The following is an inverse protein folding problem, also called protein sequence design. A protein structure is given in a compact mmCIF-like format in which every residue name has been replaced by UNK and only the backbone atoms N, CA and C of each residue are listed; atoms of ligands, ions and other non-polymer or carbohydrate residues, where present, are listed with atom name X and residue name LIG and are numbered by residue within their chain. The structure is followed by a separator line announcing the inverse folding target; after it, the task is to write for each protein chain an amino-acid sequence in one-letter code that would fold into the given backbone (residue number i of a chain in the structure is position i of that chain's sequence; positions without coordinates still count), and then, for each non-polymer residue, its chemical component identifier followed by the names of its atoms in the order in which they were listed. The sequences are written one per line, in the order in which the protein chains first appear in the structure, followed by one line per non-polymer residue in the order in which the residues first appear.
data_IF_193104373580
#
_entry.id   IF_193104373580
#
_cell.length_a   1.000
_cell.length_b   1.000
_cell.length_c   1.000
_cell.angle_alpha   90.00
_cell.angle_beta   90.00
_cell.angle_gamma   90.00
#
_symmetry.space_group_name_H-M   'P 1'
#
loop_
_entity.id
_entity.type
_entity.pdbx_description
1 polymer ?
#
# COMPACT_ATOMS: atom_id res chain seq x y z
N UNK A 1 -23.57 -58.71 -61.80
CA UNK A 1 -24.06 -57.06 -61.81
C UNK A 1 -23.74 -56.95 -59.99
N UNK A 2 -22.73 -56.34 -59.32
CA UNK A 2 -22.62 -56.44 -57.91
C UNK A 2 -21.91 -55.09 -57.69
N UNK A 3 -22.74 -54.20 -56.52
CA UNK A 3 -22.55 -52.88 -56.64
C UNK A 3 -21.36 -52.22 -55.65
N UNK A 4 -21.05 -51.71 -56.07
CA UNK A 4 -19.47 -50.79 -55.90
C UNK A 4 -20.12 -49.63 -55.11
N UNK A 5 -20.83 -49.30 -54.33
CA UNK A 5 -21.32 -48.00 -54.25
C UNK A 5 -21.40 -47.37 -52.72
N UNK A 6 -20.53 -48.31 -51.80
CA UNK A 6 -19.97 -47.71 -50.20
C UNK A 6 -18.65 -47.36 -49.99
N UNK A 7 -17.78 -46.90 -50.82
CA UNK A 7 -16.77 -46.91 -50.48
C UNK A 7 -16.24 -44.76 -50.46
N UNK A 8 -16.99 -44.07 -51.05
CA UNK A 8 -17.32 -42.46 -50.76
C UNK A 8 -17.44 -41.66 -49.50
N UNK A 9 -18.53 -42.30 -49.10
CA UNK A 9 -19.25 -42.31 -47.74
C UNK A 9 -18.17 -42.28 -46.64
N UNK A 10 -17.10 -43.71 -46.34
CA UNK A 10 -16.43 -44.32 -45.31
C UNK A 10 -15.11 -43.01 -45.58
N UNK A 11 -14.47 -42.76 -46.33
CA UNK A 11 -14.24 -41.51 -46.80
C UNK A 11 -14.47 -40.24 -46.29
N UNK A 12 -15.27 -39.69 -46.55
CA UNK A 12 -15.57 -38.26 -45.99
C UNK A 12 -15.69 -38.58 -44.88
N UNK A 13 -16.23 -39.45 -43.87
CA UNK A 13 -16.55 -39.88 -42.31
C UNK A 13 -14.72 -39.81 -42.06
N UNK A 14 -14.05 -40.12 -42.50
CA UNK A 14 -12.81 -40.49 -42.03
C UNK A 14 -11.88 -38.94 -41.85
N UNK A 15 -12.12 -38.14 -42.86
CA UNK A 15 -11.69 -36.86 -42.90
C UNK A 15 -12.15 -35.89 -42.13
N UNK A 16 -13.66 -36.17 -42.29
CA UNK A 16 -14.21 -35.32 -41.09
C UNK A 16 -13.96 -35.86 -39.61
N UNK A 17 -14.04 -36.50 -39.21
CA UNK A 17 -13.21 -36.98 -37.47
C UNK A 17 -11.88 -37.25 -37.69
N UNK A 18 -11.15 -36.77 -38.77
CA UNK A 18 -9.36 -36.70 -38.98
C UNK A 18 -9.65 -34.63 -38.45
N UNK A 19 -10.76 -34.17 -38.74
CA UNK A 19 -10.82 -32.77 -38.92
C UNK A 19 -10.85 -32.17 -37.83
N UNK A 20 -12.08 -33.58 -37.30
CA UNK A 20 -12.70 -32.97 -35.73
C UNK A 20 -11.29 -32.86 -34.53
N UNK A 21 -10.46 -34.41 -35.00
CA UNK A 21 -9.80 -34.51 -34.13
C UNK A 21 -8.15 -33.49 -33.62
N UNK A 22 -8.09 -33.03 -35.06
CA UNK A 22 -7.39 -32.13 -35.19
C UNK A 22 -7.45 -30.95 -34.02
N UNK A 23 -8.68 -30.46 -34.74
CA UNK A 23 -9.29 -29.50 -33.73
C UNK A 23 -9.26 -29.35 -32.37
N UNK A 24 -9.82 -30.69 -31.89
CA UNK A 24 -9.89 -31.07 -30.00
C UNK A 24 -8.16 -31.01 -29.83
N UNK A 25 -7.42 -31.22 -30.23
CA UNK A 25 -5.70 -31.78 -30.74
C UNK A 25 -5.32 -29.87 -29.93
N UNK A 26 -5.59 -29.45 -31.35
CA UNK A 26 -4.87 -27.73 -31.05
C UNK A 26 -5.69 -26.80 -29.79
N UNK A 27 -7.29 -27.18 -29.70
CA UNK A 27 -7.89 -26.50 -28.33
C UNK A 27 -7.21 -27.16 -27.19
N UNK A 28 -6.64 -28.32 -27.28
CA UNK A 28 -6.19 -29.30 -25.65
C UNK A 28 -4.99 -28.64 -25.80
N UNK A 29 -4.16 -28.52 -26.71
CA UNK A 29 -2.24 -27.68 -26.73
C UNK A 29 -2.56 -26.59 -26.61
N UNK A 30 -3.42 -25.69 -26.75
CA UNK A 30 -4.04 -24.32 -26.20
C UNK A 30 -4.06 -24.07 -25.35
N UNK A 31 -5.29 -24.96 -24.51
CA UNK A 31 -5.50 -24.72 -23.07
C UNK A 31 -4.20 -25.48 -22.47
N UNK A 32 -3.45 -25.89 -22.66
CA UNK A 32 -2.37 -26.25 -21.99
C UNK A 32 -1.24 -25.37 -21.84
N UNK A 33 -1.22 -24.58 -22.76
CA UNK A 33 -0.13 -23.05 -23.16
C UNK A 33 -0.86 -22.70 -22.41
N UNK A 34 -1.65 -22.15 -22.07
CA UNK A 34 -2.62 -21.15 -21.23
C UNK A 34 -2.69 -21.10 -19.70
N UNK A 35 -2.39 -22.50 -19.55
CA UNK A 35 -2.16 -23.48 -18.14
C UNK A 35 -0.67 -23.53 -17.72
N UNK A 36 0.16 -23.15 -18.55
CA UNK A 36 1.76 -23.16 -18.10
C UNK A 36 1.98 -21.27 -18.40
N UNK A 37 1.46 -20.40 -18.74
CA UNK A 37 1.44 -19.11 -18.96
C UNK A 37 0.77 -18.33 -17.83
N UNK A 38 -0.32 -19.21 -17.27
CA UNK A 38 -0.77 -18.74 -15.69
C UNK A 38 0.04 -19.09 -14.76
N UNK A 39 0.69 -20.55 -14.74
CA UNK A 39 1.59 -20.79 -13.48
C UNK A 39 2.83 -19.65 -13.52
N UNK A 40 3.49 -19.68 -14.68
CA UNK A 40 4.66 -18.77 -14.89
C UNK A 40 4.24 -17.34 -14.22
N UNK A 41 3.11 -16.55 -15.09
CA UNK A 41 2.89 -15.69 -14.38
C UNK A 41 2.19 -15.66 -12.89
N UNK A 42 1.70 -16.59 -11.90
CA UNK A 42 1.69 -16.42 -11.01
C UNK A 42 3.03 -16.88 -10.47
N UNK A 43 3.70 -17.57 -10.88
CA UNK A 43 5.55 -17.21 -9.57
C UNK A 43 6.04 -16.31 -10.00
N UNK A 44 5.63 -15.23 -11.37
CA UNK A 44 6.35 -14.18 -11.63
C UNK A 44 5.75 -12.91 -10.45
N UNK A 45 4.35 -13.29 -10.03
CA UNK A 45 3.90 -12.43 -9.24
C UNK A 45 4.52 -12.71 -7.92
N UNK A 46 4.92 -13.49 -7.52
CA UNK A 46 5.04 -14.26 -6.12
C UNK A 46 6.50 -13.66 -5.81
N UNK A 47 7.59 -14.29 -6.71
CA UNK A 47 8.68 -13.93 -7.15
C UNK A 47 8.80 -11.95 -6.95
N UNK A 48 7.94 -11.14 -7.56
CA UNK A 48 8.11 -9.89 -7.51
C UNK A 48 7.60 -9.74 -6.24
N UNK A 49 6.36 -10.00 -5.40
CA UNK A 49 5.77 -10.32 -4.00
C UNK A 49 6.88 -10.31 -3.05
N UNK A 50 7.60 -11.38 -3.12
CA UNK A 50 8.76 -11.72 -1.93
C UNK A 50 9.78 -10.36 -2.46
N UNK A 51 10.21 -10.14 -3.49
CA UNK A 51 11.09 -9.36 -3.60
C UNK A 51 11.11 -8.08 -3.31
N UNK A 52 10.17 -7.44 -3.27
CA UNK A 52 9.89 -5.78 -3.02
C UNK A 52 8.61 -5.79 -1.63
N UNK A 53 8.45 -6.73 -0.78
CA UNK A 53 7.97 -6.57 0.69
C UNK A 53 8.69 -5.91 1.27
N UNK A 54 8.01 -4.96 2.22
CA UNK A 54 8.67 -4.54 3.00
C UNK A 54 9.49 -5.11 3.94
N UNK A 55 10.91 -4.73 4.10
CA UNK A 55 11.53 -5.60 5.11
C UNK A 55 11.22 -5.36 6.91
N UNK A 56 11.39 -6.50 7.92
CA UNK A 56 11.09 -5.74 9.46
C UNK A 56 12.27 -4.93 9.16
N UNK A 57 13.02 -4.76 8.61
CA UNK A 57 14.43 -3.30 8.82
C UNK A 57 13.91 -2.23 8.97
N UNK A 58 13.05 -2.23 6.93
CA UNK A 58 12.41 -1.32 6.72
C UNK A 58 11.27 -0.53 7.76
N UNK A 59 10.44 -1.45 8.26
CA UNK A 59 9.48 -1.40 9.14
C UNK A 59 10.29 -0.70 10.50
N UNK A 60 11.29 -0.91 11.10
CA UNK A 60 11.78 -0.53 12.74
C UNK A 60 12.49 0.74 12.39
N UNK A 61 12.67 0.85 11.03
CA UNK A 61 13.53 2.51 10.72
C UNK A 61 12.13 3.92 11.09
N UNK A 62 11.29 2.82 10.34
CA UNK A 62 9.47 3.88 9.95
C UNK A 62 9.57 3.86 11.33
N UNK A 63 9.51 3.17 12.62
CA UNK A 63 9.04 3.43 14.15
C UNK A 63 10.07 3.86 14.54
N UNK A 64 10.92 3.99 14.29
CA UNK A 64 12.34 4.52 15.19
C UNK A 64 11.74 5.99 14.44
N UNK A 65 11.69 6.50 13.21
CA UNK A 65 11.61 7.71 13.02
C UNK A 65 10.18 8.31 13.59
N UNK A 66 8.98 7.85 13.20
CA UNK A 66 7.37 8.02 13.93
C UNK A 66 8.06 8.43 15.90
N UNK A 67 8.83 7.32 16.66
CA UNK A 67 9.32 7.66 17.93
C UNK A 67 9.81 8.93 18.24
N UNK A 68 10.75 9.19 17.13
CA UNK A 68 11.69 10.43 17.55
C UNK A 68 10.92 11.49 16.90
N UNK A 69 9.99 11.94 15.83
CA UNK A 69 9.32 12.96 16.12
C UNK A 69 8.10 12.91 16.97
N UNK A 70 7.91 12.03 17.63
CA UNK A 70 7.00 12.08 19.02
C UNK A 70 7.41 12.59 19.69
N UNK A 71 8.98 12.36 20.37
CA UNK A 71 9.42 12.62 21.24
C UNK A 71 9.79 14.22 21.38
N UNK A 72 9.79 14.80 19.91
CA UNK A 72 10.95 16.03 19.73
C UNK A 72 9.31 17.06 20.01
N UNK A 73 8.27 16.04 19.83
CA UNK A 73 6.93 16.93 19.84
C UNK A 73 6.48 17.06 21.32
N UNK A 74 6.83 15.89 22.21
CA UNK A 74 6.68 16.27 23.37
C UNK A 74 7.82 17.28 24.05
N UNK A 75 9.07 17.30 23.41
CA UNK A 75 9.98 18.21 24.19
C UNK A 75 9.58 19.55 24.43
N UNK A 76 8.87 20.33 23.15
CA UNK A 76 8.46 21.45 22.85
C UNK A 76 6.79 21.82 23.27
N UNK A 77 5.90 21.04 23.24
CA UNK A 77 4.49 20.59 23.83
C UNK A 77 4.23 19.56 24.67
N UNK A 78 3.53 20.56 25.75
CA UNK A 78 2.92 19.71 26.82
C UNK A 78 1.41 19.51 26.22
N UNK A 79 1.10 18.91 24.91
CA UNK A 79 -0.06 18.43 24.67
C UNK A 79 -0.35 16.90 25.06
N UNK A 80 -1.10 16.50 25.05
CA UNK A 80 -2.21 15.41 25.28
C UNK A 80 -2.19 14.62 24.07
N UNK A 81 -1.10 14.16 23.77
CA UNK A 81 -1.29 13.58 21.83
C UNK A 81 -0.87 12.22 21.71
N UNK A 82 -0.95 11.14 21.01
CA UNK A 82 -0.45 9.99 20.83
C UNK A 82 0.17 9.98 18.76
N UNK A 83 1.00 9.85 18.58
CA UNK A 83 1.53 9.51 17.04
C UNK A 83 1.06 8.14 17.11
N UNK A 84 0.19 7.88 15.66
CA UNK A 84 -0.11 6.33 15.36
C UNK A 84 0.16 6.07 13.73
N UNK A 85 0.82 4.91 13.78
CA UNK A 85 0.99 4.43 12.19
C UNK A 85 0.11 4.43 11.31
N UNK A 86 -0.39 4.35 10.12
CA UNK A 86 -1.46 4.15 9.56
C UNK A 86 -0.86 3.78 8.47
N UNK A 87 -1.97 3.36 7.01
CA UNK A 87 -1.82 2.95 5.83
C UNK A 87 -1.02 1.92 5.69
N UNK A 88 0.16 1.82 4.25
CA UNK A 88 0.26 0.24 3.82
C UNK A 88 1.39 -0.25 4.83
N UNK A 89 2.07 0.38 5.93
CA UNK A 89 2.76 0.12 6.88
C UNK A 89 2.34 -0.84 7.94
N UNK A 90 0.55 -0.42 8.16
CA UNK A 90 0.52 -1.11 9.00
C UNK A 90 -0.61 -1.86 8.56
N UNK A 91 -0.97 -2.30 7.33
CA UNK A 91 -1.65 -3.16 6.81
C UNK A 91 -0.88 -4.94 6.57
N UNK A 92 0.57 -4.63 6.15
CA UNK A 92 1.31 -5.84 5.91
C UNK A 92 1.71 -5.82 4.49
N UNK A 93 0.87 -5.25 3.62
CA UNK A 93 1.01 -4.73 2.68
C UNK A 93 2.18 -3.61 1.86
N UNK A 94 2.85 -3.24 2.93
CA UNK A 94 4.01 -2.16 2.35
C UNK A 94 4.91 -2.89 1.68
N UNK A 95 5.24 -2.55 0.23
CA UNK A 95 6.81 -2.33 -0.51
C UNK A 95 7.76 -1.59 0.46
N UNK A 96 9.32 -2.13 -0.23
CA UNK A 96 10.33 -1.76 -0.01
C UNK A 96 10.12 0.25 -0.42
N UNK A 97 10.49 0.84 0.53
CA UNK A 97 10.69 2.33 0.21
C UNK A 97 9.16 3.16 0.44
N UNK A 98 8.34 2.45 0.42
CA UNK A 98 6.90 2.80 0.94
C UNK A 98 6.98 4.36 2.15
N UNK A 99 5.93 4.66 1.72
CA UNK A 99 5.90 5.81 2.54
C UNK A 99 5.50 5.29 4.09
N UNK A 100 5.67 6.49 5.08
CA UNK A 100 4.95 6.51 6.57
C UNK A 100 3.93 7.33 6.95
N UNK A 101 2.97 6.36 6.71
CA UNK A 101 1.72 7.39 6.85
C UNK A 101 1.53 7.49 8.71
N UNK A 102 1.72 8.84 8.83
CA UNK A 102 1.25 8.67 10.00
C UNK A 102 0.34 10.11 10.46
N UNK A 103 -0.73 9.50 11.94
CA UNK A 103 -1.33 10.46 12.00
C UNK A 103 -1.03 11.04 13.89
N UNK A 104 -1.03 11.82 14.06
CA UNK A 104 -1.09 12.83 15.34
C UNK A 104 -2.34 13.04 16.01
N UNK A 105 -2.30 12.38 17.35
CA UNK A 105 -4.39 12.66 17.80
C UNK A 105 -4.34 13.40 18.65
N UNK A 106 -4.81 14.06 18.71
CA UNK A 106 -5.21 15.18 20.11
C UNK A 106 -6.57 15.48 20.25
N UNK A 107 -6.88 14.07 20.82
CA UNK A 107 -8.72 14.10 21.05
C UNK A 107 -9.09 15.51 22.20
N UNK A 108 -8.64 15.87 22.66
CA UNK A 108 -8.63 17.76 23.63
C UNK A 108 -8.73 18.37 22.97
N UNK A 109 -7.65 18.55 21.61
CA UNK A 109 -8.04 19.71 20.70
C UNK A 109 -9.47 20.23 20.48
N UNK A 110 -10.62 19.09 19.95
CA UNK A 110 -11.68 19.18 19.94
C UNK A 110 -12.38 20.63 20.85
N UNK A 111 -12.19 20.43 21.99
CA UNK A 111 -12.60 21.69 22.71
C UNK A 111 -11.58 23.20 22.81
N UNK A 112 -10.85 23.21 21.92
CA UNK A 112 -10.34 24.21 21.20
C UNK A 112 -10.86 25.18 19.83
N UNK A 113 -11.22 24.16 19.38
CA UNK A 113 -11.06 24.06 17.54
C UNK A 113 -12.60 23.54 17.40
N UNK A 114 -13.32 24.91 16.41
CA UNK A 114 -14.67 24.66 15.75
C UNK A 114 -14.88 23.15 14.85
N UNK A 115 -13.83 23.43 14.17
CA UNK A 115 -13.52 22.22 13.27
C UNK A 115 -12.10 21.45 13.09
N UNK A 116 -12.66 20.32 12.80
CA UNK A 116 -11.25 19.27 12.23
C UNK A 116 -10.20 19.92 11.34
N UNK A 117 -10.67 20.80 10.50
CA UNK A 117 -9.46 21.32 9.26
C UNK A 117 -8.70 23.02 9.93
N UNK A 118 -9.54 23.98 10.70
CA UNK A 118 -9.14 24.29 11.76
C UNK A 118 -7.73 23.93 12.93
N UNK A 119 -8.08 22.75 13.78
CA UNK A 119 -7.89 22.31 14.21
C UNK A 119 -5.75 21.35 13.54
N UNK A 120 -6.21 21.03 12.55
CA UNK A 120 -5.58 19.96 11.21
C UNK A 120 -4.36 21.40 11.39
N UNK A 121 -4.89 22.28 10.59
CA UNK A 121 -3.71 23.80 9.72
C UNK A 121 -2.92 23.78 11.01
N UNK A 122 -3.49 24.68 12.48
CA UNK A 122 -3.01 25.00 13.46
C UNK A 122 -1.47 24.18 14.09
N UNK A 123 -2.06 22.99 14.27
CA UNK A 123 -1.22 21.77 14.68
C UNK A 123 -0.23 21.32 14.14
N UNK A 124 -0.46 20.92 12.81
CA UNK A 124 0.12 20.61 11.62
C UNK A 124 1.63 21.67 11.51
N UNK A 125 1.21 23.17 11.16
CA UNK A 125 1.79 24.55 11.15
C UNK A 125 2.35 24.17 12.55
N UNK A 126 1.95 23.95 13.32
CA UNK A 126 3.09 24.20 14.88
C UNK A 126 4.64 22.96 14.94
N UNK A 127 3.73 21.71 14.59
CA UNK A 127 4.67 20.72 14.51
C UNK A 127 5.74 21.30 13.56
N UNK A 128 5.37 21.33 12.20
CA UNK A 128 5.92 21.73 11.30
C UNK A 128 7.59 23.31 11.92
N UNK A 129 6.97 23.82 12.81
CA UNK A 129 8.00 25.03 13.46
C UNK A 129 8.69 24.32 14.11
N UNK A 130 8.16 23.47 15.13
CA UNK A 130 9.25 22.58 16.21
C UNK A 130 10.31 21.88 14.96
N UNK A 131 9.77 21.00 14.24
CA UNK A 131 10.45 19.93 13.33
C UNK A 131 11.66 21.25 12.43
N UNK A 132 11.33 22.32 12.61
CA UNK A 132 12.25 23.42 11.67
C UNK A 132 13.21 23.88 12.51
N UNK A 133 12.91 24.09 14.29
CA UNK A 133 13.72 24.49 15.13
C UNK A 133 14.72 23.86 15.81
N UNK A 134 14.00 22.72 16.16
CA UNK A 134 14.66 21.62 17.05
C UNK A 134 16.32 21.10 16.29
N UNK A 135 17.37 21.30 16.83
CA UNK A 135 18.50 20.58 16.55
C UNK A 135 18.74 19.74 16.12
N UNK A 136 18.16 18.57 17.21
CA UNK A 136 18.54 17.11 17.28
C UNK A 136 18.07 16.80 16.15
N UNK A 137 16.34 17.23 15.52
CA UNK A 137 15.63 16.69 14.43
C UNK A 137 16.29 16.83 12.71
N UNK A 138 16.29 19.06 13.26
CA UNK A 138 16.31 19.52 11.93
C UNK A 138 17.32 19.05 10.33
N UNK A 139 18.96 18.69 11.01
CA UNK A 139 20.31 18.14 10.49
C UNK A 139 19.93 17.15 9.73
N UNK A 140 18.87 16.50 9.91
CA UNK A 140 18.56 14.72 9.61
C UNK A 140 17.35 15.35 8.16
N UNK A 141 16.55 16.37 8.46
CA UNK A 141 15.60 16.30 7.56
C UNK A 141 15.87 17.34 6.32
N UNK A 142 15.60 16.69 4.88
CA UNK A 142 16.08 17.54 3.84
C UNK A 142 14.46 18.52 3.67
N UNK A 143 13.27 18.17 3.70
CA UNK A 143 12.37 19.08 3.99
C UNK A 143 11.24 18.64 4.96
N UNK A 144 10.20 19.64 5.48
CA UNK A 144 9.08 19.83 5.70
C UNK A 144 7.89 20.71 5.34
N UNK A 145 7.26 20.27 4.36
CA UNK A 145 6.16 21.06 3.94
C UNK A 145 4.77 20.88 4.48
N UNK A 146 4.17 21.64 4.43
CA UNK A 146 2.41 21.89 5.12
C UNK A 146 1.78 21.73 3.42
N UNK A 147 0.47 20.62 3.00
CA UNK A 147 0.74 20.49 1.97
C UNK A 147 -1.54 20.96 2.62
N UNK A 148 -1.41 22.13 1.39
CA UNK A 148 -3.39 22.06 1.83
C UNK A 148 -3.44 20.79 0.46
N UNK A 149 -4.71 20.02 1.21
CA UNK A 149 -5.56 19.34 0.16
C UNK A 149 -6.57 19.07 1.09
N UNK A 150 -7.57 18.06 0.58
CA UNK A 150 -9.03 17.94 1.32
C UNK A 150 -8.88 17.41 2.86
N UNK A 151 -7.81 16.36 3.19
CA UNK A 151 -7.07 16.28 4.35
C UNK A 151 -6.23 16.88 4.62
N UNK A 152 -5.54 17.75 5.38
CA UNK A 152 -4.03 18.99 5.38
C UNK A 152 -3.36 17.98 6.20
N UNK A 153 -2.19 17.71 5.00
CA UNK A 153 -0.76 16.85 5.47
C UNK A 153 0.51 17.73 5.67
N UNK A 154 1.26 17.19 6.49
CA UNK A 154 2.68 18.00 6.67
C UNK A 154 3.35 16.77 6.50
N UNK A 155 4.15 16.54 4.76
CA UNK A 155 5.30 15.87 4.17
C UNK A 155 6.63 16.52 4.69
N UNK A 156 7.01 15.38 5.43
CA UNK A 156 8.35 15.22 6.42
C UNK A 156 9.20 14.23 5.14
N UNK A 157 10.56 15.08 5.02
CA UNK A 157 11.49 14.22 4.23
C UNK A 157 12.47 13.92 4.74
N UNK A 158 12.93 12.61 4.81
CA UNK A 158 14.62 12.99 5.81
C UNK A 158 15.55 12.19 4.81
N UNK A 159 16.61 12.82 4.68
CA UNK A 159 18.03 12.77 4.03
C UNK A 159 18.19 11.69 3.83
N UNK A 160 17.79 10.73 4.29
CA UNK A 160 18.39 9.20 4.39
C UNK A 160 17.03 8.18 3.29
N UNK A 161 16.36 9.49 2.66
CA UNK A 161 15.10 9.02 1.72
C UNK A 161 14.07 8.56 2.47
N UNK A 162 13.56 8.15 3.86
CA UNK A 162 12.13 8.21 4.06
C UNK A 162 11.59 9.20 3.91
N UNK A 163 10.11 9.41 3.41
CA UNK A 163 9.07 10.10 3.46
C UNK A 163 8.03 9.91 3.93
N UNK A 164 7.26 10.85 5.07
CA UNK A 164 6.48 10.67 5.96
C UNK A 164 5.39 11.67 5.59
N UNK A 165 4.34 11.02 5.76
CA UNK A 165 2.73 11.98 5.48
C UNK A 165 2.13 11.69 7.17
N UNK A 166 2.16 12.87 7.35
CA UNK A 166 1.61 13.24 9.03
C UNK A 166 0.52 14.03 8.74
N UNK A 167 -0.83 13.41 9.06
CA UNK A 167 -2.27 13.55 9.47
C UNK A 167 -2.27 14.73 10.87
N UNK A 168 -3.00 15.09 11.06
CA UNK A 168 -4.55 15.53 12.81
C UNK A 168 -5.32 14.75 12.72
N UNK A 169 -6.22 14.56 13.80
CA UNK A 169 -7.53 14.35 14.16
C UNK A 169 -7.55 14.14 15.43
N UNK A 170 -8.38 15.28 15.69
CA UNK A 170 -9.46 15.56 17.00
C UNK A 170 -10.59 14.37 17.38
N UNK A 171 -10.57 13.74 16.34
CA UNK A 171 -12.46 12.83 16.83
C UNK A 171 -11.46 11.66 17.39
N UNK A 172 -12.69 11.26 18.31
CA UNK A 172 -12.61 9.67 19.23
C UNK A 172 -12.39 8.45 18.02
N UNK A 173 -12.67 8.83 16.59
CA UNK A 173 -12.74 7.74 15.65
C UNK A 173 -11.76 8.03 14.79
N UNK A 174 -10.55 7.47 14.57
CA UNK A 174 -9.53 7.86 13.67
C UNK A 174 -9.68 7.11 12.45
N UNK A 175 -10.21 7.26 11.44
CA UNK A 175 -10.81 6.40 9.99
C UNK A 175 -9.56 5.67 9.44
N UNK A 176 -8.63 6.63 9.25
CA UNK A 176 -6.73 6.21 8.54
C UNK A 176 -6.61 4.99 9.59
N UNK A 177 -6.54 4.78 10.55
CA UNK A 177 -6.09 4.04 11.77
C UNK A 177 -6.92 2.68 11.58
N UNK A 178 -8.09 2.84 11.73
CA UNK A 178 -9.08 2.47 11.63
C UNK A 178 -9.27 1.08 10.25
N UNK A 179 -8.76 1.43 9.16
CA UNK A 179 -8.94 1.05 8.01
C UNK A 179 -7.97 0.21 7.93
N UNK A 180 -6.71 0.47 8.58
CA UNK A 180 -5.37 0.22 7.68
C UNK A 180 -5.59 -1.17 9.07
N UNK A 181 -6.03 -1.22 10.16
CA UNK A 181 -5.93 -2.34 10.99
C UNK A 181 -7.12 -3.26 10.64
N UNK A 182 -8.27 -3.33 9.93
CA UNK A 182 -9.55 -3.44 8.65
C UNK A 182 -8.52 -4.24 7.78
N UNK A 183 -7.84 -4.04 7.27
CA UNK A 183 -6.91 -4.43 5.82
C UNK A 183 -6.15 -5.43 6.59
N UNK A 184 -5.41 -5.41 7.32
CA UNK A 184 -4.16 -5.97 7.95
C UNK A 184 -5.03 -7.46 8.47
N UNK A 185 -6.36 -7.34 8.88
CA UNK A 185 -7.07 -8.13 9.20
C UNK A 185 -7.24 -9.29 8.04
N UNK A 186 -7.52 -8.52 6.61
CA UNK A 186 -8.05 -9.62 5.58
C UNK A 186 -6.43 -10.20 5.13
N UNK A 187 -5.48 -9.54 5.33
CA UNK A 187 -3.77 -9.79 4.60
C UNK A 187 -3.42 -10.97 5.58
N UNK A 188 -3.46 -11.44 6.70
CA UNK A 188 -3.06 -12.22 7.70
C UNK A 188 -4.26 -13.74 7.56
#
# INVERSE_FOLDING_TARGET
MGSLSSKPELWRKRKQLWGAFCRVGLLLSRRFAYGEDLRDLSQEIDNYYLANRETPKDYEEKMSSMHEIGRIIKKHKKWKFKVFPSGSTMTGLASKGSDLDLTVWIPYARKYYANESEAAFDILRNIRHILFTDEEINYKLESVLYVEAKVPVLRIKWKKGLEIDMSCSTEANVSGIQNSYLIRGFAL
#
